data_IF_078359871426
#
_entry.id   IF_078359871426
#
_cell.length_a   1.000
_cell.length_b   1.000
_cell.length_c   1.000
_cell.angle_alpha   90.00
_cell.angle_beta   90.00
_cell.angle_gamma   90.00
#
_symmetry.space_group_name_H-M   'P 1'
#
loop_
_entity.id
_entity.type
_entity.pdbx_description
1 polymer ?
#
# COMPACT_ATOMS: atom_id res chain seq x y z
N UNK A 1 -4.75 64.45 -15.81
CA UNK A 1 -5.92 63.92 -14.72
C UNK A 1 -6.43 63.17 -15.39
N UNK A 2 -6.71 62.66 -16.93
CA UNK A 2 -6.80 61.38 -17.85
C UNK A 2 -5.76 60.29 -17.90
N UNK A 3 -4.25 60.66 -17.55
CA UNK A 3 -3.28 59.54 -17.67
C UNK A 3 -3.34 58.68 -15.98
N UNK A 4 -3.10 60.15 -15.32
CA UNK A 4 -3.70 59.28 -14.14
C UNK A 4 -4.95 57.92 -13.72
N UNK A 5 -6.19 58.49 -14.48
CA UNK A 5 -7.07 57.14 -14.33
C UNK A 5 -6.21 56.25 -15.53
N UNK A 6 -5.84 56.22 -16.35
CA UNK A 6 -5.09 55.32 -17.27
C UNK A 6 -4.35 54.60 -16.85
N UNK A 7 -3.42 54.60 -16.04
CA UNK A 7 -1.90 54.55 -15.17
C UNK A 7 -2.86 53.66 -14.11
N UNK A 8 -4.18 54.01 -13.52
CA UNK A 8 -4.47 53.13 -12.45
C UNK A 8 -5.30 51.96 -12.50
N UNK A 9 -5.97 51.97 -13.88
CA UNK A 9 -6.87 50.63 -14.67
C UNK A 9 -5.58 50.30 -15.08
N UNK A 10 -4.67 50.36 -15.43
CA UNK A 10 -3.24 48.99 -15.64
C UNK A 10 -2.96 48.68 -14.56
N UNK A 11 -2.41 49.39 -13.65
CA UNK A 11 -2.07 48.52 -12.36
C UNK A 11 -3.18 48.22 -11.87
N UNK A 12 -4.11 48.17 -11.70
CA UNK A 12 -5.00 47.34 -10.59
C UNK A 12 -5.21 45.97 -11.66
N UNK A 13 -5.54 46.22 -13.10
CA UNK A 13 -5.93 45.06 -14.39
C UNK A 13 -4.32 44.03 -13.96
N UNK A 14 -2.64 44.60 -13.94
CA UNK A 14 -1.39 44.39 -13.67
C UNK A 14 -1.64 43.65 -12.45
N UNK A 15 -1.97 44.11 -11.09
CA UNK A 15 -2.13 43.27 -9.82
C UNK A 15 -3.06 42.15 -9.96
N UNK A 16 -4.53 42.22 -10.87
CA UNK A 16 -5.18 41.55 -11.05
C UNK A 16 -4.96 40.01 -11.60
N UNK A 17 -4.12 40.27 -12.74
CA UNK A 17 -3.84 38.70 -13.41
C UNK A 17 -2.29 38.33 -12.79
N UNK A 18 -1.74 38.93 -11.88
CA UNK A 18 -0.51 38.45 -11.32
C UNK A 18 -1.07 37.33 -9.89
N UNK A 19 -2.13 37.81 -9.46
CA UNK A 19 -3.06 37.10 -8.13
C UNK A 19 -3.58 35.68 -9.19
N UNK A 20 -4.45 36.23 -10.20
CA UNK A 20 -4.61 35.56 -10.92
C UNK A 20 -3.56 34.06 -11.57
N UNK A 21 -2.74 34.49 -12.45
CA UNK A 21 -1.54 33.51 -12.47
C UNK A 21 -0.88 33.02 -11.18
N UNK A 22 -1.02 33.51 -10.15
CA UNK A 22 -0.38 32.97 -9.13
C UNK A 22 -1.36 31.82 -8.60
N UNK A 23 -2.96 32.23 -8.35
CA UNK A 23 -3.42 30.78 -8.44
C UNK A 23 -3.49 29.44 -9.05
N UNK A 24 -3.40 30.36 -10.72
CA UNK A 24 -3.44 29.43 -11.82
C UNK A 24 -2.31 28.07 -11.56
N UNK A 25 -0.83 28.93 -11.32
CA UNK A 25 0.28 27.94 -10.81
C UNK A 25 0.51 27.45 -9.73
N UNK A 26 -0.86 27.62 -8.80
CA UNK A 26 -0.66 26.69 -7.33
C UNK A 26 -1.81 25.70 -7.55
N UNK A 27 -2.51 25.93 -8.41
CA UNK A 27 -3.78 24.72 -8.55
C UNK A 27 -2.89 23.69 -9.64
N UNK A 28 -2.18 24.26 -10.70
CA UNK A 28 -1.37 23.47 -12.01
C UNK A 28 0.05 22.41 -10.64
N UNK A 29 0.56 22.80 -9.48
CA UNK A 29 1.34 22.09 -8.96
C UNK A 29 0.78 21.13 -7.98
N UNK A 30 -0.85 21.87 -7.78
CA UNK A 30 -1.32 20.66 -6.99
C UNK A 30 -2.05 19.59 -7.78
N UNK A 31 -2.33 19.59 -8.95
CA UNK A 31 -2.79 19.08 -9.75
C UNK A 31 -1.60 17.89 -9.93
N UNK A 32 -0.31 18.43 -10.82
CA UNK A 32 0.69 17.40 -11.03
C UNK A 32 1.12 16.53 -9.32
N UNK A 33 1.11 16.95 -8.27
CA UNK A 33 0.99 16.14 -7.24
C UNK A 33 0.08 15.05 -6.59
N UNK A 34 -1.27 15.27 -7.32
CA UNK A 34 -2.28 14.32 -7.25
C UNK A 34 -2.00 13.48 -8.32
N UNK A 35 -1.39 13.61 -9.44
CA UNK A 35 -1.18 13.03 -10.40
C UNK A 35 -0.05 11.73 -9.98
N UNK A 36 0.89 12.17 -9.44
CA UNK A 36 1.90 11.52 -9.32
C UNK A 36 1.53 10.67 -8.14
N UNK A 37 0.79 10.81 -7.21
CA UNK A 37 -0.10 10.24 -5.98
C UNK A 37 -0.63 9.14 -6.40
N UNK A 38 -1.81 9.79 -7.26
CA UNK A 38 -2.64 8.43 -8.45
C UNK A 38 -1.84 7.70 -8.84
N UNK A 39 -0.63 7.69 -9.73
CA UNK A 39 -0.27 7.28 -10.63
C UNK A 39 0.80 5.90 -9.47
N UNK A 40 1.52 6.63 -8.48
CA UNK A 40 1.94 5.97 -6.93
C UNK A 40 0.92 4.51 -6.52
N UNK A 41 -0.35 5.28 -6.48
CA UNK A 41 -1.38 4.28 -6.14
C UNK A 41 -2.14 3.74 -6.70
N UNK A 42 -2.19 3.69 -8.00
CA UNK A 42 -2.43 3.14 -8.69
C UNK A 42 -1.67 2.08 -9.47
N UNK A 43 -0.38 1.83 -9.25
CA UNK A 43 0.74 0.92 -9.94
C UNK A 43 -0.06 -0.52 -9.00
N UNK A 44 -0.30 -1.51 -10.40
CA UNK A 44 -0.46 -2.71 -9.71
C UNK A 44 0.39 -3.47 -9.14
N UNK A 45 0.84 -4.19 -8.31
CA UNK A 45 2.26 -4.93 -8.54
C UNK A 45 2.00 -6.22 -7.43
N UNK A 46 2.32 -7.24 -7.90
CA UNK A 46 2.10 -8.94 -7.47
C UNK A 46 2.84 -9.09 -6.31
N UNK A 47 2.31 -9.44 -5.20
CA UNK A 47 3.74 -9.69 -4.27
C UNK A 47 2.77 -10.90 -3.27
N UNK A 48 3.33 -11.93 -3.70
CA UNK A 48 2.94 -13.16 -3.20
C UNK A 48 3.79 -12.99 -1.71
N UNK A 49 3.13 -13.54 -0.75
CA UNK A 49 3.45 -13.50 0.65
C UNK A 49 3.31 -14.60 1.10
N UNK A 50 4.67 -15.39 2.43
CA UNK A 50 3.81 -16.53 3.18
C UNK A 50 4.50 -16.28 4.69
N UNK A 51 3.84 -17.19 5.48
CA UNK A 51 4.28 -17.26 7.08
C UNK A 51 4.52 -18.42 7.26
N UNK A 52 5.12 -19.03 8.09
CA UNK A 52 5.02 -20.72 8.66
C UNK A 52 5.39 -20.71 10.16
N UNK A 53 4.41 -21.53 10.56
CA UNK A 53 4.47 -21.57 12.34
C UNK A 53 4.42 -22.81 12.09
N UNK A 54 5.56 -23.79 13.00
CA UNK A 54 5.55 -24.98 13.35
C UNK A 54 4.93 -25.29 14.79
N UNK A 55 4.85 -25.92 15.17
CA UNK A 55 4.17 -26.40 16.16
C UNK A 55 5.01 -28.50 16.37
N UNK A 56 5.52 -28.54 17.45
CA UNK A 56 6.06 -30.27 17.63
C UNK A 56 5.20 -30.64 18.51
N UNK A 57 4.81 -31.99 17.85
CA UNK A 57 3.61 -33.08 18.24
C UNK A 57 4.52 -34.21 19.52
N UNK A 58 5.52 -34.16 18.94
CA UNK A 58 6.33 -35.06 19.25
C UNK A 58 7.96 -34.54 19.27
N UNK A 59 8.53 -34.80 20.59
CA UNK A 59 10.03 -34.53 20.59
C UNK A 59 11.03 -35.54 21.10
N UNK A 60 12.29 -35.54 21.06
CA UNK A 60 13.38 -36.91 21.16
C UNK A 60 13.48 -37.20 22.58
N UNK A 61 12.76 -35.56 23.77
CA UNK A 61 13.94 -36.14 24.75
C UNK A 61 12.17 -37.15 25.35
N UNK A 62 11.30 -37.31 25.04
CA UNK A 62 10.42 -38.40 25.53
C UNK A 62 10.65 -39.38 25.43
N UNK A 63 12.34 -39.55 24.92
CA UNK A 63 12.69 -40.98 24.75
C UNK A 63 13.14 -41.49 26.24
N UNK A 64 13.04 -40.83 27.28
CA UNK A 64 12.85 -41.58 28.44
C UNK A 64 11.50 -42.33 29.15
N UNK A 65 10.82 -42.22 28.18
CA UNK A 65 9.61 -43.09 28.89
C UNK A 65 10.02 -44.31 27.76
N UNK A 66 10.43 -45.27 28.37
CA UNK A 66 10.62 -46.50 27.76
C UNK A 66 9.46 -47.34 26.86
N UNK A 67 9.97 -48.11 25.55
CA UNK A 67 8.97 -47.92 24.96
C UNK A 67 7.72 -47.77 24.09
N UNK A 68 8.03 -46.19 23.85
CA UNK A 68 7.03 -45.64 23.04
C UNK A 68 7.85 -45.86 21.64
N UNK A 69 7.26 -46.53 20.43
CA UNK A 69 7.47 -46.32 19.17
C UNK A 69 6.44 -45.45 18.50
N UNK A 70 6.86 -44.36 17.57
CA UNK A 70 6.25 -43.61 16.65
C UNK A 70 6.59 -44.13 15.29
N UNK A 71 5.39 -45.00 14.66
CA UNK A 71 5.12 -44.96 12.93
C UNK A 71 4.73 -44.15 12.26
N UNK A 72 4.70 -43.52 10.72
CA UNK A 72 3.96 -43.75 10.19
C UNK A 72 4.19 -44.48 8.77
N UNK A 73 2.67 -45.05 8.39
CA UNK A 73 2.83 -45.87 7.21
C UNK A 73 3.91 -47.26 7.81
N UNK A 74 4.13 -47.79 8.54
CA UNK A 74 5.20 -48.44 9.32
C UNK A 74 6.43 -47.81 9.12
N UNK A 75 6.93 -47.07 8.82
CA UNK A 75 7.97 -46.62 9.02
C UNK A 75 8.15 -45.83 10.76
N UNK A 76 9.42 -46.31 11.09
CA UNK A 76 10.03 -45.53 12.26
C UNK A 76 10.11 -43.71 12.51
N UNK A 77 9.08 -42.82 13.00
CA UNK A 77 9.80 -41.42 13.04
C UNK A 77 10.41 -41.31 13.96
N UNK A 78 11.36 -40.67 14.43
CA UNK A 78 11.33 -40.26 15.47
C UNK A 78 10.91 -38.45 16.06
N UNK A 79 10.99 -38.04 14.97
CA UNK A 79 10.36 -36.46 15.57
C UNK A 79 9.20 -36.41 14.44
N UNK A 80 7.55 -35.51 14.80
CA UNK A 80 6.56 -35.52 14.68
C UNK A 80 6.17 -33.91 14.77
N UNK A 81 6.32 -32.75 13.52
CA UNK A 81 6.07 -31.69 13.54
C UNK A 81 5.04 -31.30 12.47
N UNK A 82 4.13 -30.71 13.32
CA UNK A 82 3.39 -29.32 12.23
C UNK A 82 3.27 -28.10 11.82
N UNK A 83 3.55 -28.24 10.52
CA UNK A 83 3.49 -26.29 10.31
C UNK A 83 2.22 -26.34 9.57
N UNK A 84 1.50 -25.24 9.55
CA UNK A 84 0.61 -24.16 8.76
C UNK A 84 1.44 -23.27 8.22
N UNK A 85 1.08 -23.01 6.79
CA UNK A 85 1.88 -22.44 5.69
C UNK A 85 1.07 -21.85 5.57
N UNK A 86 1.06 -19.87 5.69
CA UNK A 86 -0.13 -19.41 4.97
C UNK A 86 0.52 -18.84 3.76
N UNK A 87 0.15 -18.84 2.85
CA UNK A 87 0.40 -17.99 1.08
C UNK A 87 -1.04 -17.32 0.68
N UNK A 88 -1.05 -16.12 0.71
CA UNK A 88 -1.75 -15.22 -0.14
C UNK A 88 -0.79 -13.69 -0.60
N UNK A 89 -1.51 -13.69 -1.80
CA UNK A 89 -1.23 -11.99 -1.93
C UNK A 89 -1.45 -10.73 -1.23
N UNK A 90 -0.18 -10.36 -1.48
CA UNK A 90 -0.32 -8.84 -0.57
C UNK A 90 -0.45 -7.82 -1.25
N UNK A 91 -0.29 -7.92 -2.68
CA UNK A 91 -0.54 -7.25 -3.66
C UNK A 91 -1.90 -6.64 -3.75
N UNK A 92 -1.91 -5.62 -5.36
CA UNK A 92 -2.99 -5.55 -5.77
C UNK A 92 -3.44 -5.96 -7.21
N UNK A 93 -2.34 -6.51 -7.81
CA UNK A 93 -2.48 -7.47 -9.10
C UNK A 93 -2.86 -8.66 -8.86
N UNK A 94 -3.68 -9.44 -9.67
CA UNK A 94 -3.83 -10.69 -9.25
C UNK A 94 -2.74 -11.76 -9.72
N UNK A 95 -2.29 -12.65 -9.52
CA UNK A 95 -1.57 -14.06 -9.84
C UNK A 95 -1.98 -14.88 -10.20
N UNK A 96 -2.14 -15.44 -11.35
CA UNK A 96 -2.43 -15.92 -12.04
C UNK A 96 -1.18 -17.45 -11.76
N UNK A 97 -1.69 -18.41 -12.21
CA UNK A 97 -0.64 -19.70 -12.55
C UNK A 97 -0.11 -19.67 -14.23
N UNK A 98 -0.43 -18.94 -14.73
CA UNK A 98 0.31 -18.85 -16.06
C UNK A 98 1.43 -17.60 -15.80
N UNK A 99 1.44 -17.02 -14.59
CA UNK A 99 2.48 -15.94 -14.01
C UNK A 99 3.65 -17.41 -13.49
N UNK A 100 3.51 -18.54 -13.13
CA UNK A 100 4.21 -18.96 -12.87
C UNK A 100 5.32 -19.67 -14.07
N UNK A 101 6.67 -19.93 -13.27
CA UNK A 101 7.72 -19.73 -14.18
C UNK A 101 7.31 -21.80 -14.34
N UNK A 102 7.71 -21.87 -15.53
CA UNK A 102 7.47 -23.64 -16.01
C UNK A 102 8.22 -24.29 -15.12
N UNK A 103 9.02 -23.57 -15.55
CA UNK A 103 10.98 -24.77 -15.12
C UNK A 103 11.17 -24.37 -13.49
N UNK A 104 10.64 -23.47 -12.83
CA UNK A 104 10.67 -23.58 -11.34
C UNK A 104 9.20 -22.98 -10.80
N UNK A 105 8.68 -23.88 -10.29
CA UNK A 105 7.02 -24.09 -9.97
C UNK A 105 6.61 -23.83 -8.61
N UNK A 106 5.71 -22.96 -8.32
CA UNK A 106 5.88 -22.30 -6.65
C UNK A 106 5.58 -24.50 -5.64
N UNK A 107 6.40 -24.20 -4.75
CA UNK A 107 6.67 -25.39 -4.20
C UNK A 107 6.93 -25.67 -2.52
N UNK A 108 6.31 -26.00 -1.68
CA UNK A 108 7.33 -25.81 -0.44
C UNK A 108 7.88 -26.97 -0.62
N UNK A 109 9.67 -26.82 0.17
CA UNK A 109 10.33 -27.80 0.16
C UNK A 109 11.17 -27.55 1.86
N UNK A 110 11.37 -28.91 2.09
CA UNK A 110 12.18 -29.31 3.07
C UNK A 110 13.67 -29.56 3.24
N UNK A 111 14.29 -29.15 4.31
CA UNK A 111 15.81 -29.22 4.28
C UNK A 111 15.75 -30.75 4.14
N UNK A 112 16.98 -31.05 3.16
CA UNK A 112 17.44 -32.60 3.14
C UNK A 112 17.65 -33.50 3.58
N UNK A 113 17.82 -33.45 5.54
CA UNK A 113 17.93 -34.30 6.28
C UNK A 113 16.50 -34.64 6.71
N UNK A 114 15.55 -33.85 6.59
CA UNK A 114 14.15 -34.21 6.92
C UNK A 114 12.86 -34.74 5.77
N UNK A 115 11.80 -35.15 5.87
CA UNK A 115 10.71 -35.45 4.94
C UNK A 115 9.65 -34.86 5.26
N UNK A 116 8.44 -34.51 4.34
CA UNK A 116 7.25 -34.09 4.56
C UNK A 116 6.50 -35.30 4.61
N UNK A 117 5.39 -35.69 5.64
CA UNK A 117 5.14 -36.73 5.50
C UNK A 117 3.30 -37.19 5.26
N UNK A 118 2.95 -35.36 5.38
CA UNK A 118 1.63 -35.09 4.47
C UNK A 118 1.51 -34.05 4.49
N UNK A 119 0.32 -33.20 3.14
CA UNK A 119 0.36 -31.94 2.96
C UNK A 119 -1.53 -32.07 3.20
N UNK A 120 -1.97 -31.17 3.92
CA UNK A 120 -3.62 -31.05 3.29
C UNK A 120 -3.72 -29.44 2.98
N UNK A 121 -4.74 -29.11 2.44
CA UNK A 121 -5.48 -27.68 2.47
C UNK A 121 -6.40 -27.55 4.08
N UNK A 122 -6.13 -26.99 4.82
CA UNK A 122 -6.59 -26.38 6.20
C UNK A 122 -8.00 -25.29 5.69
N UNK A 123 -7.13 -24.41 4.97
CA UNK A 123 -8.70 -23.38 4.52
C UNK A 123 -7.92 -22.32 3.39
N UNK A 124 -9.15 -22.07 2.19
CA UNK A 124 -9.18 -21.71 1.62
C UNK A 124 -9.62 -20.44 1.27
N UNK A 125 -9.28 -19.30 0.71
CA UNK A 125 -10.06 -17.83 1.13
C UNK A 125 -11.45 -17.52 0.04
N UNK A 126 -10.95 -17.99 -1.18
CA UNK A 126 -12.29 -18.47 -1.99
C UNK A 126 -12.12 -19.80 -2.71
N UNK A 127 -12.57 -20.44 -2.90
CA UNK A 127 -12.55 -22.09 -3.76
C UNK A 127 -12.54 -21.50 -5.11
N UNK A 128 -12.68 -20.78 -6.24
CA UNK A 128 -12.58 -20.48 -7.05
C UNK A 128 -10.96 -20.56 -7.07
N UNK A 129 -10.21 -20.41 -6.35
CA UNK A 129 -8.94 -19.91 -6.50
C UNK A 129 -8.32 -21.67 -7.05
N UNK A 130 -9.11 -22.86 -6.69
CA UNK A 130 -8.78 -23.74 -6.94
C UNK A 130 -7.33 -24.46 -6.12
N UNK A 131 -6.95 -24.31 -5.28
CA UNK A 131 -5.59 -24.63 -5.06
C UNK A 131 -5.68 -26.82 -4.84
N UNK A 132 -4.46 -26.67 -5.30
CA UNK A 132 -4.05 -28.27 -5.03
C UNK A 132 -2.93 -28.22 -4.56
N UNK A 133 -2.18 -29.45 -4.27
CA UNK A 133 -0.92 -30.04 -3.47
C UNK A 133 -0.68 -31.34 -3.96
N UNK A 134 0.13 -31.51 -4.12
CA UNK A 134 0.93 -32.85 -4.44
C UNK A 134 2.82 -32.75 -3.64
N UNK A 135 2.44 -33.87 -2.83
CA UNK A 135 3.56 -34.29 -2.74
C UNK A 135 4.71 -34.85 -3.36
N UNK A 136 5.98 -34.81 -3.87
CA UNK A 136 7.03 -35.52 -4.28
C UNK A 136 7.11 -37.02 -3.44
N UNK A 137 7.23 -37.94 -4.56
CA UNK A 137 7.92 -39.00 -4.26
C UNK A 137 9.08 -39.09 -3.21
N UNK A 138 9.97 -38.34 -3.08
CA UNK A 138 10.49 -38.65 -2.32
C UNK A 138 10.54 -37.71 -1.05
N UNK A 139 9.71 -37.42 -0.76
CA UNK A 139 8.72 -36.26 0.50
C UNK A 139 9.94 -35.27 0.69
N UNK A 140 10.33 -34.54 -0.44
CA UNK A 140 11.59 -33.22 -0.31
C UNK A 140 10.40 -32.33 -0.81
N UNK A 141 9.41 -32.26 -1.22
CA UNK A 141 8.83 -30.74 -1.98
C UNK A 141 7.47 -31.43 -1.89
N UNK A 142 6.33 -29.74 -1.80
CA UNK A 142 4.89 -30.56 -2.59
C UNK A 142 4.76 -28.89 -3.05
N UNK A 143 4.08 -29.44 -4.52
CA UNK A 143 3.97 -28.63 -5.45
C UNK A 143 2.58 -28.10 -4.92
N UNK A 144 2.64 -26.55 -5.31
CA UNK A 144 1.10 -26.02 -5.09
C UNK A 144 0.90 -25.20 -6.43
N UNK A 145 -0.30 -26.11 -6.57
CA UNK A 145 -1.20 -25.49 -7.97
C UNK A 145 -2.25 -25.00 -7.77
N UNK A 146 -2.82 -23.81 -8.68
CA UNK A 146 -4.08 -23.17 -8.33
C UNK A 146 -4.31 -22.46 -9.73
N UNK A 147 -5.48 -21.87 -10.19
CA UNK A 147 -5.53 -21.23 -11.11
C UNK A 147 -5.66 -19.74 -11.28
N UNK A 148 -6.08 -18.74 -10.26
CA UNK A 148 -5.16 -17.66 -9.89
C UNK A 148 -5.26 -16.93 -8.06
N UNK A 149 -5.44 -16.25 -7.74
CA UNK A 149 -5.81 -15.23 -6.47
C UNK A 149 -5.33 -13.98 -6.55
N UNK A 150 -6.54 -12.90 -5.57
CA UNK A 150 -6.85 -12.09 -6.18
C UNK A 150 -5.59 -11.68 -4.67
N UNK A 151 -6.20 -9.96 -4.41
CA UNK A 151 -5.56 -9.35 -3.58
C UNK A 151 -6.12 -9.46 -2.05
N UNK A 152 -5.12 -10.09 -0.99
CA UNK A 152 -5.41 -10.64 0.41
C UNK A 152 -6.05 -11.81 0.20
N UNK A 153 -6.23 -12.82 -0.90
CA UNK A 153 -7.13 -14.10 -1.47
C UNK A 153 -5.87 -15.13 -1.07
N UNK A 154 -5.71 -16.23 -0.63
CA UNK A 154 -5.13 -17.54 -0.43
C UNK A 154 -5.44 -18.71 -0.16
N UNK A 155 -4.65 -19.25 0.83
CA UNK A 155 -4.41 -20.50 0.83
C UNK A 155 -3.58 -21.03 2.70
N UNK A 156 -4.07 -21.72 3.54
CA UNK A 156 -3.63 -22.39 4.42
C UNK A 156 -3.36 -23.79 4.09
N UNK A 157 -1.91 -23.90 4.43
CA UNK A 157 -1.80 -25.71 4.22
C UNK A 157 -1.44 -25.42 5.55
N UNK A 158 -1.37 -27.41 5.52
CA UNK A 158 -1.46 -27.90 6.75
C UNK A 158 0.01 -29.16 6.92
N UNK A 159 1.32 -29.15 6.90
CA UNK A 159 2.39 -30.10 6.41
C UNK A 159 2.93 -30.43 7.51
N UNK A 160 2.81 -31.96 7.95
CA UNK A 160 3.33 -33.16 8.71
C UNK A 160 4.64 -32.98 8.17
N UNK A 161 5.29 -33.26 9.19
CA UNK A 161 7.21 -33.49 8.90
C UNK A 161 8.00 -33.53 9.76
N UNK A 162 8.96 -34.46 9.42
CA UNK A 162 10.11 -34.59 10.93
C UNK A 162 10.79 -33.52 11.55
N UNK A 163 11.03 -32.30 10.68
CA UNK A 163 11.96 -31.12 10.58
C UNK A 163 11.26 -30.53 12.14
N UNK A 164 12.22 -30.15 12.71
CA UNK A 164 12.06 -29.51 14.16
C UNK A 164 11.40 -28.00 14.21
N UNK A 165 11.62 -27.02 13.23
CA UNK A 165 11.47 -25.60 13.40
C UNK A 165 10.54 -25.38 12.03
N UNK A 166 9.96 -23.65 12.44
CA UNK A 166 9.65 -23.49 10.96
C UNK A 166 10.94 -23.01 9.72
N UNK A 167 12.22 -23.11 10.01
CA UNK A 167 13.32 -22.73 9.46
C UNK A 167 13.73 -23.69 8.64
N UNK A 168 13.18 -24.90 8.83
CA UNK A 168 13.76 -25.82 8.12
C UNK A 168 12.49 -26.51 6.82
N UNK A 169 11.81 -25.26 6.82
CA UNK A 169 10.40 -25.73 5.67
C UNK A 169 10.67 -24.14 4.99
N UNK A 170 10.60 -24.00 3.46
CA UNK A 170 10.34 -22.58 3.05
C UNK A 170 9.59 -22.89 1.36
N UNK A 171 8.71 -22.14 1.20
CA UNK A 171 8.06 -21.90 0.11
C UNK A 171 9.22 -21.27 -1.24
N UNK A 172 9.80 -21.97 -2.66
CA UNK A 172 10.49 -21.46 -3.72
C UNK A 172 9.31 -21.51 -4.51
N UNK A 173 9.95 -20.54 -5.60
CA UNK A 173 9.71 -21.11 -6.95
C UNK A 173 9.18 -19.36 -7.48
N UNK A 174 9.29 -19.13 -9.13
CA UNK A 174 9.27 -17.94 -9.49
C UNK A 174 8.20 -17.58 -10.23
N UNK A 175 7.60 -16.60 -9.85
CA UNK A 175 6.27 -15.68 -10.54
C UNK A 175 7.00 -14.58 -11.38
N UNK A 176 6.83 -13.83 -12.33
CA UNK A 176 6.49 -13.51 -13.28
C UNK A 176 6.44 -11.67 -12.93
N UNK A 177 7.07 -10.99 -12.99
CA UNK A 177 7.30 -9.44 -12.35
C UNK A 177 7.14 -9.54 -10.91
N UNK A 178 7.49 -11.06 -10.18
CA UNK A 178 8.06 -11.15 -8.99
C UNK A 178 9.80 -11.00 -8.64
N UNK A 179 9.98 -10.10 -7.89
CA UNK A 179 11.37 -10.21 -7.37
C UNK A 179 11.49 -11.70 -6.19
N UNK A 180 11.13 -11.20 -5.10
CA UNK A 180 11.12 -12.61 -4.54
C UNK A 180 9.74 -13.16 -3.87
N UNK A 181 9.21 -14.05 -3.16
CA UNK A 181 8.45 -14.40 -2.45
C UNK A 181 8.41 -14.18 -1.24
N UNK A 182 7.77 -13.28 -0.58
CA UNK A 182 8.15 -12.82 0.86
C UNK A 182 8.05 -13.64 1.56
N UNK A 183 8.93 -13.93 2.64
CA UNK A 183 8.23 -14.59 4.17
C UNK A 183 7.88 -13.38 5.36
N UNK A 184 6.65 -13.82 5.84
CA UNK A 184 6.44 -12.81 6.93
C UNK A 184 6.95 -13.10 8.12
N UNK A 185 7.63 -12.71 9.12
CA UNK A 185 8.08 -13.12 10.41
C UNK A 185 9.46 -13.34 10.15
N UNK A 186 10.28 -13.19 9.03
CA UNK A 186 11.27 -12.81 9.03
C UNK A 186 11.60 -11.04 9.10
N UNK A 187 11.99 -11.15 10.91
CA UNK A 187 12.66 -9.62 11.07
C UNK A 187 13.70 -9.73 10.70
N UNK A 188 14.29 -9.89 9.42
CA UNK A 188 15.16 -8.92 9.24
C UNK A 188 15.63 -7.85 9.81
N UNK A 189 16.60 -7.81 11.16
CA UNK A 189 17.26 -6.87 11.92
C UNK A 189 17.82 -5.99 10.39
N UNK A 190 17.26 -5.60 9.91
CA UNK A 190 17.87 -4.78 8.73
C UNK A 190 17.11 -3.73 9.09
N UNK A 191 17.80 -2.39 9.73
CA UNK A 191 17.35 -1.19 9.98
C UNK A 191 16.92 -1.12 8.39
N UNK A 192 16.20 -1.34 7.66
CA UNK A 192 15.76 -0.92 6.23
C UNK A 192 14.86 0.23 6.76
N UNK A 193 15.22 2.01 6.98
CA UNK A 193 14.45 2.84 6.73
C UNK A 193 13.55 2.98 6.03
N UNK A 194 12.22 3.29 6.65
CA UNK A 194 11.15 3.26 5.73
C UNK A 194 11.13 3.69 4.56
N UNK A 195 11.12 3.19 3.78
CA UNK A 195 10.93 3.22 2.42
C UNK A 195 10.66 4.84 1.77
N UNK A 196 11.85 5.36 1.42
CA UNK A 196 12.21 6.62 1.40
C UNK A 196 11.09 7.23 0.41
N UNK A 197 10.11 6.34 -0.61
CA UNK A 197 8.75 7.08 -1.11
C UNK A 197 7.53 7.07 -0.05
N UNK A 198 7.37 6.00 1.04
CA UNK A 198 6.98 6.07 2.01
C UNK A 198 6.89 7.58 3.10
N UNK A 199 8.83 7.97 2.87
CA UNK A 199 8.59 9.10 3.93
C UNK A 199 7.99 10.26 2.69
N UNK A 200 8.60 10.20 1.40
CA UNK A 200 8.72 11.37 0.49
C UNK A 200 6.40 11.79 0.55
N UNK A 201 5.82 10.36 0.29
CA UNK A 201 4.68 10.88 -0.20
C UNK A 201 4.10 11.49 1.16
N UNK A 202 4.70 10.74 2.99
CA UNK A 202 4.22 12.05 3.31
C UNK A 202 4.36 13.57 3.83
N UNK A 203 5.53 13.95 3.04
CA UNK A 203 5.87 14.88 3.05
C UNK A 203 5.53 15.65 2.36
N UNK A 204 5.32 15.32 0.75
CA UNK A 204 4.51 16.05 -0.11
C UNK A 204 3.16 16.05 0.42
N UNK A 205 2.25 15.29 1.14
CA UNK A 205 0.64 15.53 1.61
C UNK A 205 0.92 16.74 2.68
N UNK A 206 2.10 16.74 3.36
CA UNK A 206 2.07 17.71 4.45
C UNK A 206 2.20 18.92 3.66
N UNK A 207 2.99 19.07 2.42
CA UNK A 207 3.61 20.20 2.18
C UNK A 207 1.82 20.99 0.91
N UNK A 208 1.59 19.72 0.95
CA UNK A 208 0.01 20.27 0.01
C UNK A 208 -0.73 20.79 1.10
N UNK A 209 -1.12 19.90 2.30
CA UNK A 209 -1.63 20.93 3.16
C UNK A 209 -1.52 21.77 3.36
N UNK A 210 -0.03 22.18 4.03
CA UNK A 210 0.46 23.53 4.41
C UNK A 210 -0.04 24.68 3.18
N UNK A 211 0.13 24.03 1.69
CA UNK A 211 -0.05 25.08 0.92
C UNK A 211 -1.74 25.96 0.48
N UNK A 212 -2.34 24.68 0.66
CA UNK A 212 -3.70 24.67 0.89
C UNK A 212 -4.35 25.67 2.11
N UNK A 213 -3.42 25.74 3.30
CA UNK A 213 -3.83 26.11 4.66
C UNK A 213 -3.27 27.92 4.33
N UNK A 214 -2.33 27.88 3.45
CA UNK A 214 -2.16 29.30 3.52
C UNK A 214 -3.07 29.88 2.44
N UNK A 215 -3.11 28.98 1.38
CA UNK A 215 -3.97 29.66 0.27
C UNK A 215 -5.68 30.00 1.21
N UNK A 216 -6.31 29.25 1.77
CA UNK A 216 -7.18 29.78 2.14
C UNK A 216 -7.26 31.02 3.11
N UNK A 217 -6.15 31.45 3.90
CA UNK A 217 -5.96 32.67 4.74
C UNK A 217 -5.65 33.49 3.68
N UNK A 218 -4.82 33.26 2.45
CA UNK A 218 -4.79 34.58 2.08
C UNK A 218 -6.16 34.95 0.58
N UNK A 219 -6.87 33.95 0.42
CA UNK A 219 -8.33 34.15 -0.01
C UNK A 219 -9.00 34.93 0.55
N UNK A 220 -8.87 34.26 2.03
CA UNK A 220 -9.94 34.62 3.54
C UNK A 220 -9.90 36.17 3.44
N UNK A 221 -8.40 36.33 3.64
CA UNK A 221 -8.02 38.55 3.54
C UNK A 221 -8.13 38.95 2.51
N UNK A 222 -8.17 38.24 1.13
CA UNK A 222 -8.69 39.41 -0.05
C UNK A 222 -10.24 39.59 -0.12
N UNK A 223 -11.00 38.41 0.40
CA UNK A 223 -12.34 38.21 0.50
C UNK A 223 -12.63 39.60 1.46
N UNK A 224 -12.18 39.98 2.22
CA UNK A 224 -12.07 41.03 3.33
C UNK A 224 -11.73 42.16 3.05
N UNK A 225 -10.55 42.18 2.21
CA UNK A 225 -9.79 43.16 2.15
C UNK A 225 -10.76 44.27 0.63
N UNK A 226 -11.48 42.73 -0.32
CA UNK A 226 -12.54 43.36 -1.18
C UNK A 226 -13.69 43.59 -0.99
N UNK A 227 -14.40 43.09 0.02
CA UNK A 227 -15.63 43.68 1.06
C UNK A 227 -15.51 45.16 1.10
N UNK A 228 -14.23 45.57 2.29
CA UNK A 228 -14.02 46.60 2.72
C UNK A 228 -13.67 47.85 1.71
N UNK A 229 -13.12 47.70 0.65
CA UNK A 229 -13.03 48.36 -0.64
C UNK A 229 -14.33 48.94 -0.96
N UNK A 230 -15.49 47.43 -1.31
CA UNK A 230 -17.12 47.88 -1.55
C UNK A 230 -17.04 48.86 -0.86
N UNK A 231 -17.27 48.52 0.24
CA UNK A 231 -17.89 49.54 1.24
C UNK A 231 -17.55 50.74 1.11
N UNK A 232 -16.43 51.43 1.44
CA UNK A 232 -15.72 52.37 1.56
C UNK A 232 -16.64 53.15 0.26
N UNK A 233 -16.36 52.50 -0.99
CA UNK A 233 -16.69 53.09 -2.55
C UNK A 233 -18.05 53.03 -2.14
N UNK A 234 -18.97 52.37 -1.67
CA UNK A 234 -20.28 52.85 -1.88
C UNK A 234 -20.74 54.03 -0.29
N UNK A 235 -19.94 53.80 0.27
CA UNK A 235 -20.02 55.27 1.43
C UNK A 235 -19.70 56.11 0.53
N UNK A 236 -18.27 56.43 0.23
CA UNK A 236 -18.01 57.74 -1.14
C UNK A 236 -19.40 58.30 -2.25
N UNK A 237 -19.80 56.90 -2.71
CA UNK A 237 -20.87 57.70 -3.72
C UNK A 237 -21.89 57.96 -2.97
N UNK A 238 -22.78 57.40 -1.43
CA UNK A 238 -23.48 58.24 -0.68
C UNK A 238 -23.02 59.52 -0.28
N UNK A 239 -21.82 59.58 -0.01
CA UNK A 239 -21.46 61.09 0.59
C UNK A 239 -21.79 62.02 -0.65
N UNK A 240 -20.89 61.65 -2.10
CA UNK A 240 -21.16 62.50 -2.96
C UNK A 240 -22.81 62.88 -3.26
N UNK A 241 -23.58 61.80 -3.51
CA UNK A 241 -25.57 61.90 -3.66
C UNK A 241 -25.63 62.63 -2.57
N UNK A 242 -25.58 62.98 -1.19
CA UNK A 242 -25.68 63.77 -0.14
C UNK A 242 -25.59 65.15 -0.58
N UNK A 243 -24.55 65.46 -1.17
CA UNK A 243 -23.73 66.74 -1.41
C UNK A 243 -24.39 67.46 -2.45
N UNK A 244 -25.18 66.69 -3.62
CA UNK A 244 -25.33 67.42 -4.52
C UNK A 244 -26.91 67.65 -4.17
N UNK A 245 -27.46 67.08 -3.34
CA UNK A 245 -29.25 67.01 -2.62
C UNK A 245 -28.99 68.21 -1.97
N UNK A 246 -28.17 68.54 -1.02
CA UNK A 246 -28.11 70.01 -0.27
C UNK A 246 -27.75 71.31 -1.01
N UNK A 247 -27.10 71.15 -1.86
CA UNK A 247 -26.73 72.01 -3.44
C UNK A 247 -27.85 72.60 -4.09
N UNK A 248 -28.92 71.79 -3.86
CA UNK A 248 -30.18 72.01 -4.46
C UNK A 248 -31.57 72.61 -4.48
N UNK A 249 -31.03 73.24 -2.45
CA UNK A 249 -32.57 73.37 -2.10
C UNK A 249 -32.73 75.14 -2.40
N UNK A 250 -33.58 75.09 -3.31
CA UNK A 250 -33.89 76.82 -3.91
C UNK A 250 -34.22 77.50 -2.78
N UNK A 251 -33.74 79.00 -2.75
CA UNK A 251 -34.02 80.12 -2.30
C UNK A 251 -35.51 80.87 -2.41
#
# INVERSE_FOLDING_TARGET
>A
METDTILNYTYSFLQGSLYFNCVCLGLAVISIILCIYFYIKAKKVKQPTYAVRTIRLIEPKIKNIGNINISYLENKIENLSVSKIALWNSGRDTIDYTDVAKNDNLKIIIDSQYRILDCSILFQKNKANSFTVEISNDGKAVAINFDYFDCNEGVILQVFHTGNSSNNISLIGRIKSVNRIKRKGEQKRNNSKPSFINKASIAIIKIAAKFVRTLSKILCKWKQDSVVSLFLYLNSVFKHKHKLIHNQAPV
#
